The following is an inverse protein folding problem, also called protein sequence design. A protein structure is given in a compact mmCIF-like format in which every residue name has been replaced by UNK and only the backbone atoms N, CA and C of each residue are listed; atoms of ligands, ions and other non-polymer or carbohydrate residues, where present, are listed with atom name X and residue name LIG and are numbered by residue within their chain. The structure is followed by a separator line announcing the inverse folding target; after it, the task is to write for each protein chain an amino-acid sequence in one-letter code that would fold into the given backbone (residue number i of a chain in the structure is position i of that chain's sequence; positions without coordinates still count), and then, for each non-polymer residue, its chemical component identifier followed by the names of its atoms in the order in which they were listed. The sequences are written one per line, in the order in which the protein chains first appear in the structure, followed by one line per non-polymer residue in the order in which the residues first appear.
data_IF_586741326130
#
_entry.id   IF_586741326130
#
_cell.length_a   1.000
_cell.length_b   1.000
_cell.length_c   1.000
_cell.angle_alpha   90.00
_cell.angle_beta   90.00
_cell.angle_gamma   90.00
#
_symmetry.space_group_name_H-M   'P 1'
#
loop_
_entity.id
_entity.type
_entity.pdbx_description
1 polymer ?
#
# COMPACT_ATOMS: atom_id res chain seq x y z
N UNK A 1 11.25 15.55 -0.74
CA UNK A 1 11.16 14.02 0.16
C UNK A 1 12.48 13.09 -0.87
N UNK A 2 13.51 12.79 -0.89
CA UNK A 2 14.15 12.66 -1.27
C UNK A 2 14.03 11.37 -2.19
N UNK A 3 13.76 10.85 -3.48
CA UNK A 3 13.61 9.93 -3.78
C UNK A 3 14.58 8.34 -4.14
N UNK A 4 14.54 7.46 -3.01
CA UNK A 4 15.31 6.26 -3.29
C UNK A 4 14.64 5.15 -2.79
N UNK A 5 14.23 4.50 -1.83
CA UNK A 5 13.90 3.61 -0.93
C UNK A 5 12.16 3.36 -0.46
N UNK A 6 11.15 3.50 -1.41
CA UNK A 6 9.58 3.02 -0.87
C UNK A 6 9.26 1.85 -0.47
N UNK A 7 11.09 1.19 -0.34
CA UNK A 7 10.89 -0.56 -0.31
C UNK A 7 9.88 -1.24 1.41
N UNK A 8 8.99 -1.74 1.48
CA UNK A 8 8.54 -1.76 2.85
C UNK A 8 7.60 -1.03 2.65
N UNK A 9 7.63 0.60 2.65
CA UNK A 9 6.96 1.36 3.26
C UNK A 9 5.48 1.06 3.73
N UNK A 10 4.85 1.73 4.54
CA UNK A 10 3.52 1.86 4.95
C UNK A 10 2.67 2.97 4.13
N UNK A 11 1.97 2.64 3.52
CA UNK A 11 1.19 3.77 2.54
C UNK A 11 -0.17 3.37 2.93
N UNK A 12 -0.91 4.88 2.47
CA UNK A 12 -2.57 4.48 2.17
C UNK A 12 -2.48 4.89 0.33
N UNK A 13 -2.33 3.62 -0.22
CA UNK A 13 -2.93 3.70 -1.35
C UNK A 13 -4.61 4.27 -2.33
N UNK A 14 -4.23 4.61 -3.42
CA UNK A 14 -5.73 5.49 -4.02
C UNK A 14 -5.67 4.97 -4.79
N UNK A 15 -7.07 4.08 -5.57
CA UNK A 15 -7.56 3.55 -6.89
C UNK A 15 -8.69 5.08 -7.05
N UNK A 16 -9.06 4.54 -8.14
CA UNK A 16 -10.43 5.42 -8.99
C UNK A 16 -11.43 4.99 -8.37
N UNK A 17 -12.74 5.41 -8.00
CA UNK A 17 -13.53 4.73 -7.12
C UNK A 17 -13.06 4.45 -5.86
N UNK A 18 -12.35 3.95 -5.29
CA UNK A 18 -11.87 3.44 -4.04
C UNK A 18 -11.70 4.72 -2.87
N UNK A 19 -11.90 4.48 -1.59
CA UNK A 19 -11.10 5.24 -1.27
C UNK A 19 -9.82 4.89 -0.63
N UNK A 20 -8.74 5.76 0.04
CA UNK A 20 -7.53 5.33 0.47
C UNK A 20 -7.49 3.83 1.15
N UNK A 21 -6.40 3.25 0.70
CA UNK A 21 -6.51 2.10 1.48
C UNK A 21 -5.09 1.97 1.90
N UNK A 22 -5.35 1.09 3.50
CA UNK A 22 -3.87 0.44 4.18
C UNK A 22 -2.86 -0.07 3.21
N UNK A 23 -2.01 -0.02 2.59
CA UNK A 23 -0.90 -0.54 1.88
C UNK A 23 0.18 -0.78 2.16
N UNK A 24 1.16 -1.51 1.95
CA UNK A 24 2.51 -1.63 1.73
C UNK A 24 3.22 -1.68 0.48
N UNK A 25 4.10 -1.14 0.14
CA UNK A 25 4.91 -0.97 -1.47
C UNK A 25 5.86 -2.18 -1.26
N UNK A 26 5.78 -2.97 -2.40
CA UNK A 26 6.33 -4.31 -2.86
C UNK A 26 7.82 -3.89 -3.46
N UNK A 27 8.79 -4.55 -3.05
CA UNK A 27 10.41 -4.38 -3.87
C UNK A 27 10.12 -4.85 -5.27
N UNK A 28 9.71 -5.07 -5.94
CA UNK A 28 9.22 -5.92 -7.52
C UNK A 28 9.45 -4.81 -7.90
N UNK A 29 10.66 -4.41 -8.84
CA UNK A 29 10.79 -3.34 -9.93
C UNK A 29 10.31 -3.06 -10.73
N UNK A 30 9.06 -2.43 -10.74
CA UNK A 30 8.33 -1.79 -11.94
C UNK A 30 9.16 -0.88 -12.78
N UNK A 31 10.01 -1.29 -13.91
CA UNK A 31 10.82 -0.24 -14.63
C UNK A 31 10.22 1.19 -14.55
N UNK A 32 10.89 1.79 -13.82
CA UNK A 32 11.11 3.17 -13.74
C UNK A 32 11.53 4.34 -14.32
N UNK A 33 10.58 4.08 -15.91
CA UNK A 33 10.97 4.90 -16.88
C UNK A 33 11.23 6.75 -16.19
N UNK A 34 11.97 7.67 -16.63
CA UNK A 34 11.90 8.75 -15.41
C UNK A 34 10.14 9.56 -16.09
N UNK A 35 9.20 8.81 -17.01
CA UNK A 35 7.83 9.20 -17.38
C UNK A 35 6.54 8.55 -16.35
N UNK A 36 6.87 7.68 -16.07
CA UNK A 36 6.58 6.36 -15.46
C UNK A 36 6.88 5.81 -14.34
N UNK A 37 6.64 6.53 -13.03
CA UNK A 37 6.95 5.72 -11.64
C UNK A 37 5.67 5.20 -11.21
N UNK A 38 5.85 3.52 -11.34
CA UNK A 38 4.52 2.73 -11.54
C UNK A 38 5.14 2.11 -10.07
N UNK A 39 4.44 1.52 -8.87
CA UNK A 39 4.77 0.76 -8.02
C UNK A 39 3.82 -0.06 -7.79
N UNK A 40 4.46 -1.01 -7.23
CA UNK A 40 3.78 -2.63 -6.82
C UNK A 40 3.43 -2.22 -5.59
N UNK A 41 1.97 -2.58 -5.31
CA UNK A 41 1.52 -2.43 -4.08
C UNK A 41 0.27 -3.67 -3.75
N UNK A 42 0.82 -4.12 -1.97
CA UNK A 42 0.05 -5.02 -1.40
C UNK A 42 -0.90 -3.82 -0.62
N UNK A 43 -2.23 -4.57 -0.75
CA UNK A 43 -3.50 -3.63 0.04
C UNK A 43 -4.04 -4.78 1.05
N UNK A 44 -3.56 -4.51 2.63
CA UNK A 44 -3.76 -4.75 4.06
C UNK A 44 -5.47 -5.45 4.03
N UNK A 45 -5.60 -6.53 4.18
CA UNK A 45 -7.40 -6.67 4.59
C UNK A 45 -7.89 -7.31 3.16
N UNK A 46 -7.91 -6.96 2.03
CA UNK A 46 -7.70 -8.39 1.21
C UNK A 46 -6.93 -8.87 0.22
N UNK A 47 -5.66 -8.01 0.71
CA UNK A 47 -4.31 -9.22 0.07
C UNK A 47 -4.07 -8.92 -1.01
N UNK A 48 -4.75 -8.61 -2.14
CA UNK A 48 -4.90 -8.31 -3.31
C UNK A 48 -3.41 -7.24 -3.59
N UNK A 49 -3.09 -7.28 -4.93
CA UNK A 49 -1.89 -6.56 -5.15
C UNK A 49 -2.03 -5.86 -6.59
N UNK A 50 -1.51 -5.16 -6.56
CA UNK A 50 -1.76 -3.70 -8.17
C UNK A 50 -0.92 -3.21 -8.32
N UNK A 51 -0.51 -2.43 -9.14
CA UNK A 51 0.61 -1.64 -10.04
C UNK A 51 0.00 -0.33 -9.97
N UNK A 52 0.61 1.04 -9.78
CA UNK A 52 -0.21 2.23 -9.51
C UNK A 52 0.68 3.25 -9.89
N UNK A 53 0.56 3.96 -10.66
CA UNK A 53 0.85 5.30 -11.08
C UNK A 53 1.09 6.23 -10.13
N UNK A 54 1.78 6.42 -8.90
CA UNK A 54 2.10 6.68 -7.63
C UNK A 54 1.02 7.74 -7.13
N UNK A 55 0.01 7.10 -7.13
CA UNK A 55 -1.13 7.65 -6.03
C UNK A 55 -1.28 6.98 -4.97
N UNK A 56 0.03 7.16 -4.40
CA UNK A 56 0.27 6.96 -2.30
C UNK A 56 0.80 7.97 -1.79
N UNK A 57 0.50 7.80 -0.47
CA UNK A 57 0.94 8.88 0.55
C UNK A 57 1.26 7.81 1.95
N UNK A 58 2.16 8.63 2.50
CA UNK A 58 2.83 7.44 4.16
C UNK A 58 1.64 7.37 4.74
N UNK A 59 1.67 6.31 5.57
CA UNK A 59 0.99 6.30 6.27
C UNK A 59 0.95 6.49 7.62
N UNK A 60 2.06 6.65 8.21
CA UNK A 60 2.36 7.69 9.20
C UNK A 60 2.31 8.93 9.10
N UNK A 61 1.51 10.15 9.78
CA UNK A 61 1.13 11.51 9.27
C UNK A 61 -0.29 11.39 8.39
N UNK A 62 -0.32 10.61 7.50
CA UNK A 62 -2.30 10.33 7.27
C UNK A 62 -3.03 9.20 8.08
N UNK A 63 -3.26 8.89 8.81
CA UNK A 63 -3.73 7.67 9.51
C UNK A 63 -4.94 8.35 10.41
N UNK A 64 -4.83 9.86 10.65
CA UNK A 64 -6.20 9.86 11.03
C UNK A 64 -6.83 10.76 9.58
N UNK A 65 -6.52 10.83 8.94
CA UNK A 65 -6.93 11.70 7.95
C UNK A 65 -8.08 10.63 7.12
N UNK A 66 -7.15 9.57 6.77
CA UNK A 66 -7.24 8.13 5.88
C UNK A 66 -7.93 6.68 6.27
N UNK A 67 -7.51 6.78 7.76
CA UNK A 67 -7.67 5.47 8.58
C UNK A 67 -9.36 4.97 9.28
N UNK A 68 -10.44 6.41 9.12
CA UNK A 68 -11.60 6.31 9.40
C UNK A 68 -12.70 6.24 8.53
N UNK A 69 -13.43 6.01 8.63
CA UNK A 69 -15.21 6.33 8.39
C UNK A 69 -14.94 5.42 6.70
N UNK A 70 -13.94 4.74 6.57
CA UNK A 70 -14.64 3.85 5.23
C UNK A 70 -15.47 2.52 5.85
N UNK A 71 -16.31 2.35 5.20
CA UNK A 71 -17.39 1.18 5.13
C UNK A 71 -16.89 -0.28 4.18
N UNK A 72 -15.78 0.06 3.28
CA UNK A 72 -15.83 -1.12 2.68
C UNK A 72 -15.50 -2.40 3.42
N UNK A 73 -15.74 -3.61 2.94
CA UNK A 73 -14.85 -4.81 3.09
C UNK A 73 -13.55 -4.57 3.18
N UNK A 74 -13.34 -5.38 4.46
CA UNK A 74 -11.70 -5.40 4.84
C UNK A 74 -10.78 -4.35 5.27
N UNK A 75 -11.33 -3.23 5.18
CA UNK A 75 -10.72 -2.44 5.70
C UNK A 75 -10.03 -1.97 7.12
N UNK A 76 -11.20 -2.12 7.92
CA UNK A 76 -10.37 -2.45 9.13
C UNK A 76 -10.05 -3.41 9.38
N UNK A 77 -10.13 -4.38 8.97
CA UNK A 77 -9.02 -5.52 9.02
C UNK A 77 -7.25 -4.91 8.26
N UNK A 78 -7.58 -4.58 7.47
CA UNK A 78 -6.58 -4.12 6.85
C UNK A 78 -5.96 -2.70 7.26
N UNK A 79 -6.53 -2.16 8.26
CA UNK A 79 -6.04 -1.10 9.45
C UNK A 79 -5.49 -1.77 10.51
N UNK A 80 -5.96 -2.79 10.75
CA UNK A 80 -5.03 -3.49 11.89
C UNK A 80 -4.23 -4.49 11.57
N UNK A 81 -4.45 -4.71 10.58
CA UNK A 81 -2.68 -5.76 10.10
C UNK A 81 -1.69 -4.55 9.47
N UNK A 82 -1.50 -3.39 8.73
CA UNK A 82 -0.92 -2.32 8.78
C UNK A 82 -0.17 -1.61 9.88
N UNK A 83 -0.78 -2.02 11.08
CA UNK A 83 -0.31 -1.66 12.45
C UNK A 83 0.49 -2.46 13.10
N UNK A 84 0.03 -4.15 13.28
CA UNK A 84 0.48 -5.36 14.19
C UNK A 84 0.76 -6.23 13.20
N UNK A 85 0.55 -6.34 12.38
CA UNK A 85 1.10 -7.78 11.33
C UNK A 85 1.68 -6.97 10.15
N UNK A 86 2.33 -5.54 9.50
CA UNK A 86 3.20 -5.07 8.89
C UNK A 86 3.50 -6.37 7.63
N UNK A 87 4.33 -7.27 8.12
CA UNK A 87 5.19 -8.12 7.39
C UNK A 87 4.06 -9.16 6.75
N UNK A 88 2.67 -9.34 6.89
CA UNK A 88 1.75 -10.63 6.29
C UNK A 88 1.98 -10.23 4.51
N UNK A 89 1.71 -11.64 4.54
CA UNK A 89 1.90 -12.01 2.78
C UNK A 89 3.41 -11.41 2.26
N UNK A 90 4.29 -11.45 2.73
CA UNK A 90 5.80 -11.34 2.30
C UNK A 90 6.54 -12.70 2.08
N UNK A 91 6.01 -13.38 2.79
CA UNK A 91 6.60 -14.96 2.75
C UNK A 91 6.37 -15.43 1.00
N UNK A 92 8.03 -15.58 0.59
CA UNK A 92 7.98 -16.51 -0.71
C UNK A 92 7.05 -17.38 -0.61
N UNK A 93 5.90 -17.65 -2.05
CA UNK A 93 5.35 -19.22 -2.21
C UNK A 93 6.50 -20.28 -1.93
N UNK A 94 6.30 -20.92 -1.32
CA UNK A 94 7.50 -22.56 -1.74
C UNK A 94 6.51 -22.76 -2.78
N UNK A 95 8.07 -23.32 -3.30
CA UNK A 95 8.72 -23.37 -5.02
C UNK A 95 7.79 -24.76 -5.36
#
# INVERSE_FOLDING_TARGET
LPHADYQGDLVFAKMKGFPHWPARVRPRAVKVTPLCKRVLVFFFGTHQMYVLLKNIVPFVGNKMKYGCGVRSKGFSEGMWEIQNTPGVGSKPKPQ
#
